data_IF_869078296975
#
_entry.id   IF_869078296975
#
_cell.length_a   1.000
_cell.length_b   1.000
_cell.length_c   1.000
_cell.angle_alpha   90.00
_cell.angle_beta   90.00
_cell.angle_gamma   90.00
#
_symmetry.space_group_name_H-M   'P 1'
#
loop_
_entity.id
_entity.type
_entity.pdbx_description
1 polymer ?
#
# COMPACT_ATOMS: atom_id res chain seq x y z
N UNK A 1 -11.80 11.01 -9.40
CA UNK A 1 -11.11 10.39 -10.68
C UNK A 1 -9.97 11.50 -11.36
N UNK A 2 -8.90 10.42 -11.26
CA UNK A 2 -8.05 11.54 -12.27
C UNK A 2 -6.91 10.25 -13.42
N UNK A 3 -6.65 10.59 -14.21
CA UNK A 3 -5.69 10.05 -15.39
C UNK A 3 -4.13 10.06 -15.30
N UNK A 4 -3.92 8.85 -15.70
CA UNK A 4 -2.84 8.38 -15.65
C UNK A 4 -2.72 8.47 -17.07
N UNK A 5 -2.32 9.56 -17.82
CA UNK A 5 -1.86 9.16 -19.41
C UNK A 5 -0.36 8.25 -19.87
N UNK A 6 0.29 8.72 -19.52
CA UNK A 6 1.67 7.96 -19.33
C UNK A 6 1.60 7.17 -18.18
N UNK A 7 2.41 5.18 -18.74
CA UNK A 7 2.23 4.21 -17.90
C UNK A 7 3.49 4.65 -17.10
N UNK A 8 4.09 5.54 -16.37
CA UNK A 8 5.42 4.94 -15.76
C UNK A 8 5.36 4.48 -14.60
N UNK A 9 4.80 3.30 -14.48
CA UNK A 9 4.44 2.46 -12.87
C UNK A 9 3.67 3.15 -11.91
N UNK A 10 3.20 2.54 -10.70
CA UNK A 10 2.31 2.38 -9.79
C UNK A 10 2.48 3.45 -9.03
N UNK A 11 4.10 4.30 -8.32
CA UNK A 11 4.16 5.43 -7.89
C UNK A 11 3.52 6.40 -8.69
N UNK A 12 3.55 6.40 -10.23
CA UNK A 12 3.11 7.42 -11.17
C UNK A 12 1.71 7.56 -10.79
N UNK A 13 1.33 6.66 -10.86
CA UNK A 13 -0.45 6.23 -10.89
C UNK A 13 -0.78 7.08 -9.65
N UNK A 14 -0.48 6.87 -8.31
CA UNK A 14 -0.35 7.10 -7.11
C UNK A 14 -0.67 8.60 -7.17
N UNK A 15 0.87 9.53 -8.02
CA UNK A 15 0.90 10.50 -7.76
C UNK A 15 -0.22 11.27 -8.84
N UNK A 16 -0.60 10.57 -9.64
CA UNK A 16 -1.81 11.82 -9.99
C UNK A 16 -3.13 12.00 -9.74
N UNK A 17 -3.32 11.60 -8.39
CA UNK A 17 -3.83 11.78 -7.45
C UNK A 17 -3.87 12.76 -6.12
N UNK A 18 -2.45 13.25 -6.13
CA UNK A 18 -1.73 14.46 -5.36
C UNK A 18 -2.57 15.21 -5.12
N UNK A 19 -2.63 16.12 -6.04
CA UNK A 19 -3.26 17.77 -6.00
C UNK A 19 -4.63 17.22 -4.93
N UNK A 20 -5.41 16.35 -5.83
CA UNK A 20 -7.05 15.62 -5.25
C UNK A 20 -7.19 15.93 -3.27
N UNK A 21 -5.93 14.86 -3.37
CA UNK A 21 -5.63 14.37 -1.55
C UNK A 21 -4.81 15.28 -0.72
N UNK A 22 -3.64 16.24 -1.04
CA UNK A 22 -3.01 17.03 -0.42
C UNK A 22 -4.13 18.03 0.40
N UNK A 23 -3.87 18.34 1.59
CA UNK A 23 -4.60 18.71 2.76
C UNK A 23 -6.37 18.74 2.63
N UNK A 24 -6.55 17.59 1.97
CA UNK A 24 -8.12 17.03 2.19
C UNK A 24 -8.05 15.81 3.22
N UNK A 25 -7.14 15.25 3.62
CA UNK A 25 -6.80 13.37 3.67
C UNK A 25 -5.76 13.26 4.61
N UNK A 26 -5.73 12.90 5.88
CA UNK A 26 -5.20 12.46 6.80
C UNK A 26 -4.76 11.16 6.34
N UNK A 27 -4.86 10.11 5.60
CA UNK A 27 -4.79 9.30 5.44
C UNK A 27 -5.36 8.82 4.19
N UNK A 28 -4.34 7.82 3.67
CA UNK A 28 -4.70 7.50 2.07
C UNK A 28 -4.50 5.75 2.15
N UNK A 29 -5.88 5.03 1.71
CA UNK A 29 -5.62 4.03 0.97
C UNK A 29 -5.26 3.46 0.23
N UNK A 30 -3.89 2.60 -0.58
CA UNK A 30 -3.77 2.48 -1.92
C UNK A 30 -4.24 1.00 -2.25
N UNK A 31 -4.94 0.72 -2.86
CA UNK A 31 -5.17 0.06 -3.75
C UNK A 31 -5.37 -0.63 -5.03
N UNK A 32 -4.82 -2.08 -5.38
CA UNK A 32 -5.16 -2.39 -6.73
C UNK A 32 -6.68 -2.76 -7.28
N UNK A 33 -7.71 -2.85 -8.22
CA UNK A 33 -8.64 -2.75 -8.73
C UNK A 33 -9.01 -4.47 -8.90
N UNK A 34 -8.03 -4.83 -9.28
CA UNK A 34 -7.94 -6.85 -9.49
C UNK A 34 -7.58 -7.38 -8.43
N UNK A 35 -7.73 -7.53 -7.18
CA UNK A 35 -8.01 -8.31 -6.18
C UNK A 35 -9.29 -8.59 -6.16
N UNK A 36 -10.11 -9.21 -6.76
CA UNK A 36 -11.51 -9.69 -6.52
C UNK A 36 -12.04 -10.41 -4.63
N UNK A 37 -10.93 -10.43 -4.09
CA UNK A 37 -11.32 -11.48 -2.94
C UNK A 37 -11.27 -10.49 -1.79
N UNK A 38 -10.16 -9.32 -1.55
CA UNK A 38 -9.95 -8.27 -0.73
C UNK A 38 -11.87 -7.72 -0.08
N UNK A 39 -11.77 -8.16 1.20
CA UNK A 39 -12.80 -8.13 2.02
C UNK A 39 -12.57 -6.82 2.78
N UNK A 40 -13.71 -6.21 3.16
CA UNK A 40 -13.98 -4.73 4.07
C UNK A 40 -13.50 -4.96 4.93
N UNK A 41 -13.33 -6.04 5.57
CA UNK A 41 -12.57 -6.98 6.72
C UNK A 41 -11.32 -6.12 7.22
N UNK A 42 -10.49 -6.86 6.21
CA UNK A 42 -8.97 -7.12 5.69
C UNK A 42 -8.68 -5.07 5.51
N UNK A 43 -10.05 -4.47 4.98
CA UNK A 43 -9.36 -2.86 4.65
C UNK A 43 -9.24 -1.74 5.99
N UNK A 44 -10.33 -2.51 6.75
CA UNK A 44 -10.62 -2.03 7.67
C UNK A 44 -9.47 -2.00 9.25
N UNK A 45 -9.08 -4.31 8.97
CA UNK A 45 -7.60 -3.58 9.95
C UNK A 45 -6.38 -3.30 9.16
N UNK A 46 -6.30 -3.14 8.27
CA UNK A 46 -5.29 -2.47 7.77
C UNK A 46 -5.17 -0.99 8.31
N UNK A 47 -6.23 -0.12 8.19
CA UNK A 47 -6.95 1.21 8.85
C UNK A 47 -6.31 1.20 9.77
N UNK A 48 -6.67 0.34 10.83
CA UNK A 48 -6.61 0.26 12.46
C UNK A 48 -5.41 0.44 12.45
N UNK A 49 -4.53 -0.42 11.80
CA UNK A 49 -3.26 -1.04 11.94
C UNK A 49 -2.29 0.09 11.76
N UNK A 50 -2.49 1.13 10.57
CA UNK A 50 -1.71 2.76 10.16
C UNK A 50 -1.84 3.25 11.34
N UNK A 51 -3.33 3.32 11.81
CA UNK A 51 -3.56 4.56 13.18
C UNK A 51 -3.20 4.23 14.24
N UNK A 52 -2.60 2.96 14.58
CA UNK A 52 -1.79 2.34 15.77
C UNK A 52 -0.53 2.63 15.55
N UNK A 53 0.04 2.46 14.29
CA UNK A 53 1.30 2.85 13.78
C UNK A 53 1.76 4.03 14.13
N UNK A 54 1.87 5.17 15.11
CA UNK A 54 2.18 5.91 15.57
C UNK A 54 3.99 6.65 14.72
N UNK A 55 4.41 6.07 14.73
CA UNK A 55 6.18 6.35 14.43
C UNK A 55 6.10 5.86 13.41
N UNK A 56 5.19 4.40 12.63
CA UNK A 56 5.49 4.53 10.55
C UNK A 56 4.94 5.60 9.99
N UNK A 57 5.34 5.94 8.85
CA UNK A 57 4.30 6.77 7.82
C UNK A 57 3.72 5.76 6.73
N UNK A 58 4.35 4.08 6.86
CA UNK A 58 3.33 3.16 5.96
C UNK A 58 2.76 2.10 6.96
N UNK A 59 1.50 1.84 6.50
CA UNK A 59 1.44 0.15 6.78
C UNK A 59 1.41 -0.61 5.75
N UNK A 60 1.50 -2.02 5.13
CA UNK A 60 1.28 -2.43 4.00
C UNK A 60 0.41 -3.87 4.28
N UNK A 61 -0.30 -4.43 3.73
CA UNK A 61 -0.59 -5.77 3.99
C UNK A 61 0.10 -6.90 2.88
N UNK A 62 0.96 -8.07 3.49
CA UNK A 62 1.34 -8.96 3.12
C UNK A 62 0.59 -10.43 3.01
N UNK A 63 0.99 -11.03 2.47
CA UNK A 63 1.25 -12.47 2.29
C UNK A 63 2.14 -13.33 2.53
N UNK A 64 1.97 -14.38 3.16
CA UNK A 64 3.21 -16.05 3.22
C UNK A 64 2.54 -16.97 2.03
N UNK A 65 3.27 -17.08 1.17
CA UNK A 65 3.33 -17.93 -0.33
C UNK A 65 4.13 -18.57 -0.21
N UNK A 66 3.78 -20.22 -0.46
CA UNK A 66 5.04 -21.05 -0.67
C UNK A 66 5.27 -21.09 -1.99
N UNK A 67 5.10 -20.23 -3.04
CA UNK A 67 5.58 -19.91 -4.02
C UNK A 67 5.07 -18.32 -4.62
N UNK A 68 6.45 -17.23 -4.18
CA UNK A 68 6.36 -16.23 -4.58
C UNK A 68 5.91 -15.54 -5.91
N UNK A 69 6.49 -16.29 -6.77
CA UNK A 69 6.51 -15.53 -8.23
C UNK A 69 5.32 -14.57 -8.28
N UNK A 70 6.28 -13.74 -9.40
CA UNK A 70 5.45 -12.63 -9.44
C UNK A 70 4.91 -11.49 -8.61
N UNK A 71 5.00 -11.41 -7.24
CA UNK A 71 5.26 -10.50 -6.15
C UNK A 71 6.14 -9.90 -5.69
N UNK A 72 6.34 -8.72 -5.44
CA UNK A 72 7.47 -8.30 -4.65
C UNK A 72 7.80 -8.79 -3.34
N UNK A 73 8.71 -8.76 -2.50
CA UNK A 73 9.38 -9.36 -1.76
C UNK A 73 9.90 -8.42 -0.75
N UNK A 74 9.31 -8.75 0.94
CA UNK A 74 9.59 -7.92 1.54
C UNK A 74 10.91 -8.60 2.46
N UNK A 75 11.70 -7.11 2.30
CA UNK A 75 13.12 -8.06 3.58
C UNK A 75 12.76 -6.82 4.78
N UNK A 76 12.97 -7.97 5.63
CA UNK A 76 12.73 -7.48 7.30
C UNK A 76 14.60 -7.03 7.58
N UNK A 77 14.22 -5.68 8.62
CA UNK A 77 15.81 -5.82 9.01
C UNK A 77 15.49 -6.86 10.43
N UNK A 78 16.68 -6.72 11.13
CA UNK A 78 17.21 -8.17 12.58
C UNK A 78 15.87 -7.89 13.64
N UNK A 79 15.59 -6.79 13.83
CA UNK A 79 14.80 -5.74 14.55
C UNK A 79 13.14 -5.97 13.96
N UNK A 80 12.79 -6.94 13.12
CA UNK A 80 11.52 -7.42 12.44
C UNK A 80 11.34 -6.14 11.29
N UNK A 81 11.46 -5.05 11.45
CA UNK A 81 11.08 -3.61 10.74
C UNK A 81 11.17 -3.83 9.11
N UNK A 82 10.26 -3.74 8.57
CA UNK A 82 10.22 -3.62 6.99
C UNK A 82 11.46 -2.57 6.53
N UNK A 83 12.71 -3.40 5.45
CA UNK A 83 13.43 -2.49 5.02
C UNK A 83 13.56 -2.25 3.97
N UNK A 84 12.80 -3.14 2.98
CA UNK A 84 12.46 -2.88 1.31
C UNK A 84 11.21 -3.27 0.95
N UNK A 85 11.01 -3.25 -0.06
CA UNK A 85 10.83 -4.43 -1.01
C UNK A 85 11.18 -4.76 -2.28
N UNK A 86 11.74 -5.42 -3.11
CA UNK A 86 12.32 -6.12 -3.97
C UNK A 86 11.62 -7.18 -4.81
#
# INVERSE_FOLDING_TARGET
>A
IVLQKDQLGTGHAVLQAADLLRDKSDLVVVMYADMPLLRPRTLRQLVEAQRANVEGCLTMLTVTLPNPHGFGRVVRAPDGSVAAIV
#
